data_IF_077812672432
#
_entry.id   IF_077812672432
#
_cell.length_a   1.000
_cell.length_b   1.000
_cell.length_c   1.000
_cell.angle_alpha   90.00
_cell.angle_beta   90.00
_cell.angle_gamma   90.00
#
_symmetry.space_group_name_H-M   'P 1'
#
loop_
_entity.id
_entity.type
_entity.pdbx_description
1 polymer ?
#
# COMPACT_ATOMS: atom_id res chain seq x y z
N UNK A 1 -18.46 -9.00 -11.72
CA UNK A 1 -18.76 -8.54 -10.64
C UNK A 1 -18.21 -7.27 -9.81
N UNK A 2 -19.13 -6.23 -9.51
CA UNK A 2 -18.44 -4.89 -9.69
C UNK A 2 -17.90 -4.71 -8.39
N UNK A 3 -16.82 -4.20 -7.70
CA UNK A 3 -16.02 -3.42 -7.08
C UNK A 3 -16.83 -2.60 -5.76
N UNK A 4 -18.27 -2.50 -5.98
CA UNK A 4 -19.03 -1.43 -5.45
C UNK A 4 -20.12 -1.09 -4.62
N UNK A 5 -19.98 -0.51 -3.72
CA UNK A 5 -20.99 -0.13 -2.62
C UNK A 5 -22.25 0.71 -2.55
N UNK A 6 -23.24 0.10 -2.33
CA UNK A 6 -24.23 1.61 -2.56
C UNK A 6 -24.52 1.80 -0.97
N UNK A 7 -24.40 3.41 -1.32
CA UNK A 7 -24.15 4.39 0.38
C UNK A 7 -25.86 5.12 -0.06
N UNK A 8 -26.80 4.84 1.17
CA UNK A 8 -27.72 6.42 1.04
C UNK A 8 -27.02 7.41 1.63
N UNK A 9 -27.11 8.41 0.74
CA UNK A 9 -26.83 10.02 1.26
C UNK A 9 -27.68 10.80 0.90
N UNK A 10 -28.44 11.94 2.20
CA UNK A 10 -29.20 12.80 1.58
C UNK A 10 -28.89 13.90 1.19
N UNK A 11 -29.32 14.48 0.09
CA UNK A 11 -29.38 15.45 -0.57
C UNK A 11 -29.30 16.66 -0.24
N UNK A 12 -28.89 18.07 -0.98
CA UNK A 12 -29.43 19.32 -0.22
C UNK A 12 -30.85 19.57 -0.27
N UNK A 13 -31.61 19.05 -1.38
CA UNK A 13 -33.10 19.17 -1.46
C UNK A 13 -33.71 17.88 -0.24
N UNK A 14 -32.75 17.61 0.61
CA UNK A 14 -33.80 17.06 2.03
C UNK A 14 -34.33 15.13 1.20
N UNK A 15 -33.78 15.29 0.60
CA UNK A 15 -34.25 13.43 -0.66
C UNK A 15 -33.52 12.62 -0.37
N UNK A 16 -33.31 11.20 0.01
CA UNK A 16 -32.58 10.08 0.39
C UNK A 16 -32.00 9.81 -0.86
N UNK A 17 -31.05 9.89 -1.41
CA UNK A 17 -30.51 9.43 -2.61
C UNK A 17 -29.36 8.13 -2.69
N UNK A 18 -29.81 7.21 -3.61
CA UNK A 18 -28.15 6.05 -3.23
C UNK A 18 -26.99 6.53 -4.43
N UNK A 19 -26.25 6.84 -3.67
CA UNK A 19 -24.34 6.64 -4.50
C UNK A 19 -24.05 5.98 -4.96
N UNK A 20 -23.37 5.00 -5.77
CA UNK A 20 -22.61 4.34 -5.87
C UNK A 20 -20.73 4.37 -5.19
N UNK A 21 -20.76 4.08 -4.63
CA UNK A 21 -19.08 4.70 -3.88
C UNK A 21 -18.17 2.75 -4.17
N UNK A 22 -17.00 2.85 -4.63
CA UNK A 22 -16.28 1.48 -5.03
C UNK A 22 -15.54 1.53 -3.50
N UNK A 23 -15.37 0.18 -3.59
CA UNK A 23 -14.87 -0.56 -1.88
C UNK A 23 -13.30 -0.04 -2.09
N UNK A 24 -13.26 0.09 -1.03
CA UNK A 24 -11.37 0.10 -0.70
C UNK A 24 -10.80 -1.04 -0.78
N UNK A 25 -9.56 -1.07 -1.30
CA UNK A 25 -8.60 -2.35 -1.78
C UNK A 25 -8.04 -2.54 -0.31
N UNK A 26 -7.53 -3.58 0.15
CA UNK A 26 -7.13 -4.25 1.09
C UNK A 26 -5.67 -3.89 1.55
N UNK A 27 -5.51 -4.06 2.63
CA UNK A 27 -3.97 -3.48 3.01
C UNK A 27 -2.79 -4.48 2.02
N UNK A 28 -1.76 -3.39 1.48
CA UNK A 28 -0.84 -4.17 0.97
C UNK A 28 0.04 -4.94 1.87
N UNK A 29 0.74 -5.72 1.61
CA UNK A 29 1.13 -6.75 2.56
C UNK A 29 3.09 -7.42 1.94
N UNK A 30 3.85 -7.06 3.05
CA UNK A 30 4.90 -7.74 2.92
C UNK A 30 5.26 -8.82 1.93
N UNK A 31 6.21 -9.60 0.91
CA UNK A 31 6.07 -9.88 0.00
C UNK A 31 7.19 -11.47 0.58
N UNK A 32 7.84 -11.12 1.56
CA UNK A 32 8.22 -12.25 1.88
C UNK A 32 7.65 -12.47 3.27
N UNK A 33 7.35 -12.01 4.32
CA UNK A 33 6.48 -12.50 5.53
C UNK A 33 4.97 -12.44 5.51
N UNK A 34 4.32 -11.47 4.56
CA UNK A 34 2.69 -11.23 4.70
C UNK A 34 2.28 -10.70 5.48
N UNK A 35 3.31 -10.13 6.03
CA UNK A 35 2.81 -8.78 7.34
C UNK A 35 2.05 -7.53 6.64
N UNK A 36 1.32 -7.10 7.47
CA UNK A 36 0.61 -5.60 6.62
C UNK A 36 2.17 -4.83 6.88
N UNK A 37 1.66 -4.06 5.31
CA UNK A 37 2.48 -3.03 5.35
C UNK A 37 2.48 -0.89 5.99
N UNK A 38 3.06 -1.12 6.66
CA UNK A 38 2.93 0.57 7.85
C UNK A 38 3.48 1.24 6.05
N UNK A 39 2.82 2.28 6.48
CA UNK A 39 2.78 3.94 5.47
C UNK A 39 2.56 3.65 3.77
N UNK A 40 2.25 2.81 3.97
CA UNK A 40 1.34 2.40 2.37
C UNK A 40 0.19 3.30 2.31
N UNK A 41 -0.55 4.11 1.44
CA UNK A 41 -1.85 4.24 1.59
C UNK A 41 -2.66 3.25 1.22
N UNK A 42 -3.74 2.89 1.75
CA UNK A 42 -5.15 1.86 1.48
C UNK A 42 -5.93 2.54 0.55
N UNK A 43 -5.20 3.15 -1.21
CA UNK A 43 -6.16 3.76 -1.83
C UNK A 43 -6.13 3.27 -3.23
N UNK A 44 -7.48 3.45 -3.88
CA UNK A 44 -7.01 2.97 -5.69
C UNK A 44 -6.04 3.53 -6.25
N UNK A 45 -5.61 2.70 -7.31
CA UNK A 45 -4.41 3.20 -7.77
C UNK A 45 -4.69 4.70 -8.82
N UNK A 46 -6.26 5.07 -8.95
CA UNK A 46 -6.39 6.20 -9.38
C UNK A 46 -6.02 6.84 -8.46
N UNK A 47 -6.49 6.98 -7.35
CA UNK A 47 -6.28 8.34 -5.95
C UNK A 47 -4.90 7.83 -5.86
N UNK A 48 -4.17 7.09 -5.47
CA UNK A 48 -2.64 7.10 -5.41
C UNK A 48 -1.98 7.68 -6.39
N UNK A 49 -2.09 7.65 -7.67
CA UNK A 49 -2.18 8.58 -8.92
C UNK A 49 -2.07 10.00 -8.39
N UNK A 50 -2.97 10.24 -7.86
CA UNK A 50 -2.83 12.07 -7.73
C UNK A 50 -2.31 12.02 -6.54
N UNK A 51 -2.06 11.36 -5.99
CA UNK A 51 -0.72 11.79 -4.49
C UNK A 51 0.16 12.02 -4.85
N UNK A 52 0.75 12.69 -3.86
CA UNK A 52 2.57 13.45 -4.27
C UNK A 52 3.41 12.29 -3.74
N UNK A 53 4.62 12.06 -4.38
CA UNK A 53 5.58 10.94 -4.46
C UNK A 53 5.91 10.72 -2.87
N UNK A 54 6.10 11.79 -1.61
CA UNK A 54 6.62 11.11 -1.00
C UNK A 54 5.21 10.55 0.40
N UNK A 55 3.96 10.72 -0.12
CA UNK A 55 2.63 10.16 0.25
C UNK A 55 2.37 8.61 -0.52
N UNK A 56 2.61 8.51 -1.30
CA UNK A 56 2.91 6.99 -1.84
C UNK A 56 3.65 5.99 -1.22
N UNK A 57 4.68 6.05 -1.03
CA UNK A 57 5.53 5.26 -0.54
C UNK A 57 6.67 5.20 0.45
N UNK A 58 7.10 4.72 1.67
CA UNK A 58 8.70 4.97 2.33
C UNK A 58 9.65 5.70 1.87
N UNK A 59 10.41 6.20 2.01
CA UNK A 59 11.85 6.50 1.49
C UNK A 59 12.98 5.58 1.41
N UNK A 60 12.96 4.81 2.37
CA UNK A 60 13.79 3.35 2.58
C UNK A 60 13.45 2.69 1.55
N UNK A 61 15.00 2.38 1.26
CA UNK A 61 15.04 0.70 0.01
C UNK A 61 13.98 -0.48 0.55
N UNK A 62 13.52 -0.92 -0.31
CA UNK A 62 12.41 -1.61 -1.08
C UNK A 62 11.04 -0.77 -0.32
N UNK A 63 10.73 0.18 -0.03
CA UNK A 63 9.75 0.76 0.41
C UNK A 63 8.45 0.89 -0.17
N UNK A 64 7.34 -0.09 0.77
CA UNK A 64 5.95 0.01 0.29
C UNK A 64 5.94 -2.09 -0.36
N UNK A 65 7.39 -2.51 -0.42
CA UNK A 65 7.39 -4.28 -1.13
C UNK A 65 7.75 -4.95 0.41
N UNK A 66 8.84 -4.37 0.79
CA UNK A 66 9.33 -5.20 2.16
C UNK A 66 8.92 -4.81 3.43
N UNK A 67 8.78 -5.51 4.08
CA UNK A 67 8.68 -4.71 5.79
C UNK A 67 10.06 -4.38 6.24
N UNK A 68 10.15 -3.67 7.44
CA UNK A 68 11.12 -3.17 8.20
C UNK A 68 12.63 -4.31 8.32
N UNK A 69 11.82 -5.42 8.96
CA UNK A 69 12.78 -6.29 9.12
C UNK A 69 12.90 -7.23 7.96
N UNK A 70 12.54 -7.79 6.83
CA UNK A 70 12.47 -8.57 5.96
C UNK A 70 13.50 -7.44 5.32
N UNK A 71 13.67 -6.16 5.25
CA UNK A 71 14.69 -5.34 4.38
C UNK A 71 15.92 -5.59 5.10
N UNK A 72 16.09 -5.68 6.37
CA UNK A 72 17.15 -5.18 7.05
C UNK A 72 17.45 -7.12 7.08
N UNK A 73 17.33 -7.87 7.26
CA UNK A 73 17.92 -9.69 6.77
C UNK A 73 18.83 -9.54 5.47
N UNK A 74 17.90 -9.01 4.79
CA UNK A 74 17.99 -9.11 3.01
C UNK A 74 19.51 -7.86 2.83
N UNK A 75 19.69 -7.16 3.87
CA UNK A 75 20.88 -6.08 3.61
C UNK A 75 22.16 -7.11 4.55
N UNK A 76 21.93 -7.47 5.13
CA UNK A 76 22.61 -8.65 6.42
C UNK A 76 23.72 -9.57 5.07
N UNK A 77 22.39 -10.10 4.48
CA UNK A 77 22.64 -11.40 3.88
C UNK A 77 23.58 -10.93 2.51
N UNK A 78 23.01 -9.95 2.11
CA UNK A 78 23.99 -9.31 0.72
C UNK A 78 25.28 -8.46 1.17
N UNK A 79 25.48 -7.45 2.46
CA UNK A 79 27.03 -7.82 3.35
C UNK A 79 27.79 -9.17 3.26
N UNK A 80 26.72 -10.16 3.54
CA UNK A 80 28.15 -11.68 3.90
C UNK A 80 28.35 -12.21 2.52
N UNK A 81 27.51 -12.08 1.00
CA UNK A 81 28.14 -12.39 -0.24
C UNK A 81 28.89 -12.03 -1.08
N UNK A 82 29.01 -9.94 -0.46
CA UNK A 82 29.64 -9.64 -1.14
C UNK A 82 31.46 -10.07 -0.23
N UNK A 83 31.19 -10.11 0.94
CA UNK A 83 32.50 -10.28 2.11
C UNK A 83 33.45 -11.84 1.50
N UNK A 84 32.19 -12.64 1.15
CA UNK A 84 32.52 -14.21 -0.15
C UNK A 84 33.20 -14.04 -1.43
N UNK A 85 32.68 -13.19 -1.86
CA UNK A 85 33.03 -12.65 -3.50
C UNK A 85 34.15 -11.70 -3.64
N UNK A 86 34.58 -11.59 -2.77
CA UNK A 86 36.41 -10.64 -2.66
C UNK A 86 36.94 -11.36 -2.37
N UNK A 87 36.98 -13.24 -1.76
CA UNK A 87 37.88 -13.79 -1.91
C UNK A 87 37.81 -14.72 -2.77
#
# INVERSE_FOLDING_TARGET
>A
MANVVKVKVRVPSGKVSVKKKWKKPAVAKCAVCGKPLQGVPKLRAVEIRKLPKSKRKPERPYGGYLCSKCARELFREKAREIMQSEQ
#
